data_IF_291513201984
#
_entry.id   IF_291513201984
#
_cell.length_a   1.000
_cell.length_b   1.000
_cell.length_c   1.000
_cell.angle_alpha   90.00
_cell.angle_beta   90.00
_cell.angle_gamma   90.00
#
_symmetry.space_group_name_H-M   'P 1'
#
loop_
_entity.id
_entity.type
_entity.pdbx_description
1 polymer ?
#
# COMPACT_ATOMS: atom_id res chain seq x y z
N UNK A 1 -3.78 17.95 -17.45
CA UNK A 1 -3.12 16.40 -16.98
C UNK A 1 -4.53 16.40 -15.91
N UNK A 2 -4.91 15.33 -15.69
CA UNK A 2 -6.05 14.64 -14.66
C UNK A 2 -5.39 14.67 -13.80
N UNK A 3 -5.23 15.33 -12.70
CA UNK A 3 -4.63 14.83 -11.42
C UNK A 3 -5.65 14.11 -10.94
N UNK A 4 -4.31 12.67 -10.42
CA UNK A 4 -5.68 12.08 -10.04
C UNK A 4 -5.72 12.19 -8.34
N UNK A 5 -6.91 12.78 -8.18
CA UNK A 5 -7.25 13.26 -6.91
C UNK A 5 -7.11 12.28 -5.15
N UNK A 6 -7.02 11.17 -6.15
CA UNK A 6 -7.47 9.60 -4.96
C UNK A 6 -6.22 9.23 -4.56
N UNK A 7 -4.81 9.67 -5.78
CA UNK A 7 -3.63 9.27 -5.36
C UNK A 7 -2.66 10.96 -5.26
N UNK A 8 -3.46 12.21 -4.41
CA UNK A 8 -2.71 13.49 -4.64
C UNK A 8 -2.09 14.21 -5.63
N UNK A 9 -2.77 13.70 -6.78
CA UNK A 9 -1.95 14.39 -7.75
C UNK A 9 -0.53 13.82 -8.78
N UNK A 10 -0.40 12.17 -8.26
CA UNK A 10 0.57 11.40 -8.49
C UNK A 10 0.17 10.73 -9.82
N UNK A 11 1.16 10.61 -10.82
CA UNK A 11 1.31 9.64 -11.81
C UNK A 11 1.17 7.97 -11.28
N UNK A 12 -0.24 7.44 -11.50
CA UNK A 12 -0.13 5.37 -10.73
C UNK A 12 1.02 5.15 -11.50
N UNK A 13 1.69 5.41 -12.52
CA UNK A 13 2.79 4.51 -13.37
C UNK A 13 4.00 5.01 -13.01
N UNK A 14 4.50 6.03 -11.91
CA UNK A 14 5.92 5.74 -11.87
C UNK A 14 5.87 6.08 -10.25
N UNK A 15 6.67 5.55 -10.00
CA UNK A 15 7.07 5.75 -8.08
C UNK A 15 8.14 6.48 -7.96
N UNK A 16 7.45 6.98 -6.64
CA UNK A 16 8.10 8.14 -6.20
C UNK A 16 9.89 7.77 -5.80
N UNK A 17 9.94 6.55 -5.25
CA UNK A 17 11.25 6.35 -5.41
C UNK A 17 11.73 5.35 -6.12
N UNK A 18 11.86 5.35 -7.59
CA UNK A 18 12.62 4.02 -8.44
C UNK A 18 13.74 2.98 -8.31
N UNK A 19 14.21 3.75 -7.21
CA UNK A 19 15.33 3.07 -6.18
C UNK A 19 14.92 1.68 -5.67
N UNK A 20 13.91 1.73 -5.24
CA UNK A 20 12.87 0.67 -4.50
C UNK A 20 11.71 0.30 -4.72
N UNK A 21 11.77 -0.92 -4.90
CA UNK A 21 10.68 -2.07 -5.03
C UNK A 21 9.63 -2.13 -3.64
N UNK A 22 8.06 -1.38 -3.33
CA UNK A 22 7.50 -1.22 -2.82
C UNK A 22 6.45 -2.08 -2.85
N UNK A 23 5.90 -2.24 -1.84
CA UNK A 23 4.69 -3.85 -1.78
C UNK A 23 3.30 -2.62 -0.90
N UNK A 24 2.48 -2.61 -1.31
CA UNK A 24 1.46 -1.98 -0.35
C UNK A 24 0.13 -3.26 -0.09
N UNK A 25 0.41 -2.99 0.95
CA UNK A 25 -0.81 -4.63 1.69
C UNK A 25 -1.96 -3.32 2.57
N UNK A 26 -3.16 -2.65 1.89
CA UNK A 26 -4.42 -2.36 2.74
C UNK A 26 -4.96 -3.42 3.47
N UNK A 27 -5.56 -3.06 4.31
CA UNK A 27 -6.70 -3.74 4.73
C UNK A 27 -7.75 -3.45 5.88
N UNK A 28 -8.91 -4.10 6.04
CA UNK A 28 -9.76 -3.46 6.54
C UNK A 28 -9.94 -3.79 8.31
N UNK A 29 -10.43 -3.12 9.67
CA UNK A 29 -10.15 -3.18 10.56
C UNK A 29 -10.99 -4.58 11.19
N UNK A 30 -12.43 -4.79 10.21
CA UNK A 30 -13.26 -5.94 10.14
C UNK A 30 -12.90 -7.31 10.17
N UNK A 31 -11.88 -7.07 8.48
CA UNK A 31 -11.31 -8.31 7.81
C UNK A 31 -9.90 -8.94 8.66
N UNK A 32 -10.02 -9.70 10.17
CA UNK A 32 -8.98 -10.01 10.51
C UNK A 32 -7.97 -10.80 9.28
N UNK A 33 -6.96 -10.06 8.96
CA UNK A 33 -5.64 -10.87 7.86
C UNK A 33 -5.54 -11.95 9.03
N UNK A 34 -5.93 -12.91 9.56
CA UNK A 34 -6.05 -14.08 10.17
C UNK A 34 -4.47 -14.81 9.20
N UNK A 35 -4.27 -14.47 7.56
CA UNK A 35 -2.72 -14.73 7.07
C UNK A 35 -2.19 -13.98 6.73
N UNK A 36 -1.68 -13.00 7.85
CA UNK A 36 -0.95 -11.88 7.00
C UNK A 36 0.20 -12.68 7.26
N UNK A 37 0.60 -12.93 8.52
CA UNK A 37 1.81 -13.95 8.26
C UNK A 37 2.78 -14.63 6.85
N UNK A 38 1.36 -15.32 7.00
CA UNK A 38 2.11 -16.42 5.67
C UNK A 38 1.88 -15.66 4.42
N UNK A 39 0.98 -14.80 4.13
CA UNK A 39 1.37 -13.72 3.44
C UNK A 39 2.42 -12.52 3.10
N UNK A 40 3.09 -12.22 4.20
CA UNK A 40 4.20 -11.67 4.39
C UNK A 40 5.81 -12.99 3.64
N UNK A 41 5.82 -14.15 4.33
CA UNK A 41 6.53 -14.76 4.26
C UNK A 41 6.64 -15.40 3.14
N UNK A 42 5.45 -15.83 1.70
CA UNK A 42 5.27 -15.82 0.87
C UNK A 42 5.94 -14.65 0.09
N UNK A 43 5.85 -13.57 0.24
CA UNK A 43 6.22 -12.59 -0.46
C UNK A 43 8.15 -12.31 -0.38
N UNK A 44 8.30 -12.53 0.98
CA UNK A 44 9.81 -12.12 1.07
C UNK A 44 10.44 -13.64 0.32
N UNK A 45 10.55 -14.70 1.04
CA UNK A 45 10.81 -15.94 0.03
C UNK A 45 10.82 -15.92 -1.55
N UNK A 46 9.29 -15.32 -1.85
CA UNK A 46 9.36 -14.94 -3.24
C UNK A 46 10.45 -13.95 -3.91
N UNK A 47 10.79 -12.81 -3.06
CA UNK A 47 11.62 -11.76 -3.28
C UNK A 47 13.29 -12.51 -3.06
N UNK A 48 13.23 -13.20 -2.16
CA UNK A 48 14.56 -13.70 -2.53
C UNK A 48 15.22 -14.20 -3.26
N UNK A 49 14.41 -14.98 -3.82
CA UNK A 49 14.03 -16.25 -5.19
C UNK A 49 14.91 -15.11 -6.28
N UNK A 50 14.27 -14.13 -6.49
CA UNK A 50 14.92 -13.83 -7.90
C UNK A 50 15.90 -12.81 -7.55
N UNK A 51 17.07 -12.90 -6.60
CA UNK A 51 18.08 -12.34 -6.34
C UNK A 51 18.40 -10.81 -6.81
N UNK A 52 17.51 -10.03 -6.15
CA UNK A 52 17.55 -8.57 -6.38
C UNK A 52 18.89 -7.95 -5.59
N UNK A 53 19.42 -7.22 -6.47
CA UNK A 53 20.39 -6.23 -5.23
C UNK A 53 19.36 -5.09 -4.69
N UNK A 54 18.54 -5.19 -5.13
CA UNK A 54 17.36 -3.54 -4.37
C UNK A 54 16.81 -4.35 -3.57
N UNK A 55 16.52 -3.16 -2.27
CA UNK A 55 15.83 -3.26 -0.97
C UNK A 55 14.25 -3.70 -1.29
N UNK A 56 14.01 -4.51 -0.52
CA UNK A 56 12.61 -4.65 -0.70
C UNK A 56 11.99 -4.07 0.81
N UNK A 57 10.78 -2.73 0.55
CA UNK A 57 10.08 -2.10 1.40
C UNK A 57 9.12 -2.98 1.63
N UNK A 58 8.41 -3.40 2.25
CA UNK A 58 7.21 -3.38 3.10
C UNK A 58 6.48 -3.05 3.34
N UNK A 59 4.80 -2.39 3.23
CA UNK A 59 3.53 -0.87 3.88
C UNK A 59 3.04 -1.59 4.61
N UNK A 60 2.53 -2.00 5.74
CA UNK A 60 1.02 -2.22 5.97
C UNK A 60 0.41 -0.79 6.51
N UNK A 61 -0.81 -0.84 5.54
CA UNK A 61 -1.52 0.36 6.37
C UNK A 61 -3.00 0.41 6.74
N UNK A 62 -3.32 0.48 7.80
CA UNK A 62 -4.63 0.43 7.80
C UNK A 62 -5.48 1.09 7.23
N UNK A 63 -6.33 0.77 6.61
CA UNK A 63 -7.82 2.00 5.91
C UNK A 63 -8.82 1.86 7.44
N UNK A 64 -8.15 3.00 7.76
CA UNK A 64 -9.28 3.85 8.76
C UNK A 64 -10.66 4.64 7.49
N UNK A 65 -11.82 4.30 8.58
CA UNK A 65 -12.27 5.02 7.72
C UNK A 65 -12.67 6.59 8.55
N UNK A 66 -12.27 7.08 7.49
CA UNK A 66 -12.63 8.63 7.94
C UNK A 66 -13.95 9.07 7.97
N UNK A 67 -14.76 9.14 8.87
CA UNK A 67 -16.08 9.59 9.11
C UNK A 67 -15.80 10.70 7.79
N UNK A 68 -17.08 11.08 6.90
CA UNK A 68 -17.06 12.06 6.45
C UNK A 68 -17.83 13.58 7.07
N UNK A 69 -17.00 14.58 6.77
CA UNK A 69 -17.24 15.55 7.23
C UNK A 69 -18.77 16.09 7.98
N UNK A 70 -18.70 16.57 9.28
CA UNK A 70 -20.17 17.40 9.71
C UNK A 70 -20.86 18.11 8.55
N UNK A 71 -21.99 17.67 8.25
CA UNK A 71 -23.00 18.53 7.29
C UNK A 71 -22.33 19.85 7.26
N UNK A 72 -22.40 20.83 5.99
CA UNK A 72 -22.52 22.04 6.34
C UNK A 72 -23.57 22.80 6.76
N UNK A 73 -24.10 23.14 7.90
CA UNK A 73 -25.57 23.73 7.96
C UNK A 73 -25.55 25.07 6.94
N UNK A 74 -27.10 24.58 6.14
CA UNK A 74 -27.41 25.43 5.44
C UNK A 74 -28.77 26.61 6.41
#
# INVERSE_FOLDING_TARGET
MNKDYNNYGKDPRYSDRPERIGITIMYETNDKIDNLIELLDKITKSFDSINVKTPLYISLLEKIEIAPPPPVRS
#
